data_IF_414498541160
#
_entry.id   IF_414498541160
#
_cell.length_a   1.000
_cell.length_b   1.000
_cell.length_c   1.000
_cell.angle_alpha   90.00
_cell.angle_beta   90.00
_cell.angle_gamma   90.00
#
_symmetry.space_group_name_H-M   'P 1'
#
loop_
_entity.id
_entity.type
_entity.pdbx_description
1 polymer ?
#
# COMPACT_ATOMS: atom_id res chain seq x y z
N UNK A 1 1.96 -21.47 35.84
CA UNK A 1 3.09 -21.27 35.09
C UNK A 1 3.30 -21.04 34.15
N UNK A 2 3.34 -19.82 33.47
CA UNK A 2 3.79 -19.30 32.44
C UNK A 2 4.07 -18.18 32.30
N UNK A 3 5.95 -17.72 31.57
CA UNK A 3 5.99 -16.79 32.20
C UNK A 3 5.61 -15.50 30.84
N UNK A 4 5.75 -14.64 31.65
CA UNK A 4 5.40 -13.15 30.77
C UNK A 4 6.53 -12.71 29.77
N UNK A 5 6.03 -12.37 28.91
CA UNK A 5 6.76 -12.22 27.73
C UNK A 5 6.72 -10.44 28.32
N UNK A 6 7.98 -9.77 28.32
CA UNK A 6 8.30 -8.48 28.89
C UNK A 6 8.44 -7.52 26.96
N UNK A 7 7.56 -7.27 26.80
CA UNK A 7 8.03 -5.84 26.17
C UNK A 7 8.40 -4.78 26.08
N UNK A 8 9.57 -4.71 25.08
CA UNK A 8 10.93 -3.50 25.71
C UNK A 8 10.61 -3.22 23.73
N UNK A 9 10.52 -1.10 23.91
CA UNK A 9 10.58 -0.30 22.91
C UNK A 9 11.69 -0.16 22.78
N UNK A 10 12.41 -0.30 21.48
CA UNK A 10 13.57 0.10 21.27
C UNK A 10 13.81 -0.23 19.53
N UNK A 11 13.36 0.81 18.84
CA UNK A 11 13.55 1.16 17.51
C UNK A 11 15.14 1.84 17.35
N UNK A 12 16.04 1.13 17.34
CA UNK A 12 17.14 1.80 16.51
C UNK A 12 18.61 -0.04 16.70
N UNK A 13 18.38 -0.47 15.90
CA UNK A 13 19.33 -1.79 16.03
C UNK A 13 20.41 -1.02 14.16
N UNK A 14 21.51 -0.80 14.22
CA UNK A 14 22.53 -1.33 12.93
C UNK A 14 22.43 -2.46 12.74
N UNK A 15 22.64 -2.37 10.88
CA UNK A 15 22.50 -3.61 10.38
C UNK A 15 24.03 -3.66 10.93
N UNK A 16 24.25 -5.22 11.29
CA UNK A 16 25.77 -5.48 11.55
C UNK A 16 26.53 -5.85 10.21
N UNK A 17 26.84 -5.51 9.63
CA UNK A 17 28.06 -5.89 8.85
C UNK A 17 28.56 -7.08 9.05
N UNK A 18 29.06 -8.43 8.16
CA UNK A 18 29.99 -9.25 9.00
C UNK A 18 31.25 -9.39 7.86
N UNK A 19 32.14 -8.48 8.19
CA UNK A 19 34.24 -8.54 7.95
C UNK A 19 33.92 -10.28 7.87
N UNK A 20 34.41 -10.31 5.82
CA UNK A 20 35.13 -11.42 5.61
C UNK A 20 36.47 -10.77 5.28
N UNK A 21 37.60 -11.02 5.89
CA UNK A 21 38.81 -10.62 5.21
C UNK A 21 39.42 -11.68 3.98
N UNK A 22 39.56 -10.90 3.02
CA UNK A 22 40.87 -11.58 2.06
C UNK A 22 41.91 -10.29 1.72
N UNK A 23 43.15 -11.08 1.42
CA UNK A 23 43.97 -9.56 0.91
C UNK A 23 44.44 -9.53 -0.43
N UNK A 24 44.16 -8.75 -1.23
CA UNK A 24 44.72 -7.84 -2.02
C UNK A 24 44.67 -8.78 -3.46
N UNK A 25 43.43 -8.39 -4.21
CA UNK A 25 44.16 -8.55 -6.01
C UNK A 25 43.39 -6.62 -6.29
N UNK A 26 43.82 -5.97 -6.86
CA UNK A 26 43.29 -5.07 -7.60
C UNK A 26 41.89 -5.45 -8.72
N UNK A 27 41.26 -5.55 -9.24
CA UNK A 27 40.07 -5.36 -9.77
C UNK A 27 38.95 -3.82 -9.39
N UNK A 28 38.97 -3.31 -10.48
CA UNK A 28 38.13 -2.11 -10.08
C UNK A 28 36.45 -3.09 -11.22
N UNK A 29 35.80 -3.43 -9.67
CA UNK A 29 34.41 -3.55 -10.38
C UNK A 29 32.81 -3.51 -9.74
N UNK A 30 32.45 -2.52 -10.06
CA UNK A 30 30.66 -2.70 -10.03
C UNK A 30 30.28 -2.14 -8.33
N UNK A 31 30.84 -1.51 -7.48
CA UNK A 31 29.64 -0.80 -6.70
C UNK A 31 28.56 0.06 -6.71
N UNK A 32 28.73 0.52 -7.82
CA UNK A 32 28.45 1.87 -8.51
C UNK A 32 26.47 1.98 -8.91
N UNK A 33 25.45 0.53 -8.40
CA UNK A 33 24.39 0.52 -8.66
C UNK A 33 23.84 0.78 -7.06
N UNK A 34 24.19 0.35 -6.16
CA UNK A 34 23.91 0.21 -4.77
C UNK A 34 23.77 1.48 -3.89
N UNK A 35 25.63 2.07 -4.08
CA UNK A 35 25.59 3.54 -3.43
C UNK A 35 24.96 4.54 -4.29
N UNK A 36 24.25 4.53 -5.40
CA UNK A 36 23.29 5.35 -5.96
C UNK A 36 22.10 5.22 -5.84
N UNK A 37 21.56 4.19 -5.52
CA UNK A 37 20.48 3.81 -5.12
C UNK A 37 20.32 3.95 -3.41
N UNK A 38 21.02 4.48 -3.14
CA UNK A 38 20.91 4.61 -1.53
C UNK A 38 20.69 6.24 -1.58
N UNK A 39 20.79 7.08 -2.52
CA UNK A 39 20.94 8.36 -2.58
C UNK A 39 19.39 8.55 -3.55
N UNK A 40 18.03 7.54 -3.51
CA UNK A 40 16.94 7.65 -3.74
C UNK A 40 16.00 9.25 -4.29
N UNK A 41 16.19 9.54 -2.83
CA UNK A 41 15.43 10.70 -2.53
C UNK A 41 15.86 11.83 -2.94
N UNK A 42 17.52 12.25 -2.60
CA UNK A 42 18.18 13.53 -3.57
C UNK A 42 18.19 13.15 -5.13
N UNK A 43 18.14 12.25 -5.71
CA UNK A 43 17.99 11.97 -6.95
C UNK A 43 16.41 12.23 -7.30
N UNK A 44 15.11 11.65 -6.72
CA UNK A 44 13.81 12.04 -6.83
C UNK A 44 14.11 13.73 -6.99
N UNK A 45 14.47 14.43 -6.16
CA UNK A 45 14.09 15.83 -5.38
C UNK A 45 14.93 16.45 -6.30
N UNK A 46 15.69 16.50 -7.15
CA UNK A 46 16.41 16.73 -8.59
C UNK A 46 15.39 16.83 -9.76
N UNK A 47 15.16 15.83 -9.37
CA UNK A 47 14.00 15.46 -11.04
C UNK A 47 13.37 16.78 -10.61
N UNK A 48 12.41 16.42 -9.53
CA UNK A 48 10.77 16.84 -9.09
C UNK A 48 11.70 18.73 -8.96
N UNK A 49 12.17 19.12 -8.97
CA UNK A 49 12.96 20.66 -8.62
C UNK A 49 13.29 20.79 -10.46
N UNK A 50 13.42 19.82 -11.13
CA UNK A 50 14.19 20.37 -12.90
C UNK A 50 13.32 19.57 -13.81
N UNK A 51 11.42 19.83 -13.72
CA UNK A 51 10.75 19.16 -14.36
C UNK A 51 11.32 19.14 -15.77
N UNK A 52 11.76 17.73 -16.28
CA UNK A 52 11.54 17.63 -17.49
C UNK A 52 10.87 16.68 -18.43
N UNK A 53 10.61 16.54 -19.81
CA UNK A 53 9.45 15.74 -20.36
C UNK A 53 10.91 14.06 -20.51
N UNK A 54 9.80 13.16 -20.08
CA UNK A 54 10.59 11.80 -19.81
C UNK A 54 10.97 11.78 -18.37
N UNK A 55 10.24 12.51 -17.47
CA UNK A 55 11.20 12.04 -15.69
C UNK A 55 10.10 11.11 -15.15
N UNK A 56 8.40 10.69 -16.04
CA UNK A 56 7.48 9.76 -15.14
C UNK A 56 8.33 8.63 -15.37
N UNK A 57 9.17 7.99 -16.50
CA UNK A 57 9.41 7.16 -16.84
C UNK A 57 11.27 7.17 -16.23
N UNK A 58 11.87 8.03 -16.36
CA UNK A 58 13.00 7.93 -15.53
C UNK A 58 12.66 7.77 -13.72
N UNK A 59 11.67 8.27 -13.40
CA UNK A 59 11.31 7.99 -11.98
C UNK A 59 10.59 6.78 -11.67
N UNK A 60 9.94 6.23 -12.69
CA UNK A 60 9.35 4.94 -12.49
C UNK A 60 10.63 3.88 -12.74
N UNK A 61 11.56 4.05 -13.79
CA UNK A 61 12.35 3.01 -13.54
C UNK A 61 13.04 2.50 -12.46
N UNK A 62 13.83 3.75 -11.56
CA UNK A 62 14.45 4.16 -10.19
C UNK A 62 13.50 3.37 -9.38
N UNK A 63 12.23 3.33 -9.36
CA UNK A 63 11.69 2.69 -8.44
C UNK A 63 11.31 0.77 -9.09
N UNK A 64 11.18 0.59 -10.29
CA UNK A 64 11.68 -0.70 -10.42
C UNK A 64 12.93 -1.49 -10.69
N UNK A 65 14.66 -0.48 -10.09
CA UNK A 65 15.61 -0.87 -10.05
C UNK A 65 15.31 -1.13 -7.91
N UNK A 66 14.93 0.21 -7.78
CA UNK A 66 14.63 -0.21 -6.05
C UNK A 66 13.46 -1.30 -5.12
N UNK A 67 12.71 -1.58 -6.39
CA UNK A 67 12.27 -2.84 -6.31
C UNK A 67 12.58 -4.25 -6.02
N UNK A 68 13.34 -3.98 -7.43
CA UNK A 68 14.53 -5.32 -7.87
C UNK A 68 15.52 -5.54 -6.22
N UNK A 69 15.60 -4.63 -5.42
CA UNK A 69 16.56 -4.97 -4.46
C UNK A 69 15.69 -4.88 -3.25
N UNK A 70 14.33 -5.03 -3.09
CA UNK A 70 13.64 -5.34 -2.11
C UNK A 70 13.13 -3.47 -1.54
N UNK A 71 13.80 -2.98 -1.99
CA UNK A 71 13.36 -1.22 -1.41
C UNK A 71 11.79 -0.85 -1.41
N UNK A 72 10.45 -1.72 -1.31
CA UNK A 72 9.01 -1.47 -1.68
C UNK A 72 8.73 -0.40 -1.04
N UNK A 73 9.16 0.28 -0.20
CA UNK A 73 8.35 1.40 -0.12
C UNK A 73 8.76 2.45 -0.61
N UNK A 74 10.29 2.39 -0.96
CA UNK A 74 11.13 3.26 -1.71
C UNK A 74 10.29 3.29 -3.78
N UNK A 75 10.02 2.27 -3.53
CA UNK A 75 9.77 1.92 -5.35
C UNK A 75 8.17 2.53 -5.39
N UNK A 76 7.40 2.35 -4.13
CA UNK A 76 6.14 2.61 -4.54
C UNK A 76 6.07 4.28 -4.54
N UNK A 77 6.71 4.93 -3.48
CA UNK A 77 7.23 6.54 -3.75
C UNK A 77 7.12 7.11 -4.86
N UNK A 78 8.37 6.18 -5.54
CA UNK A 78 8.54 6.37 -7.02
C UNK A 78 7.58 6.16 -8.28
N UNK A 79 6.54 5.35 -8.44
CA UNK A 79 5.38 5.17 -8.67
C UNK A 79 4.31 6.00 -8.68
N UNK A 80 4.01 7.01 -6.64
CA UNK A 80 2.92 7.59 -6.40
C UNK A 80 3.48 9.17 -7.42
N UNK A 81 5.13 9.26 -7.55
CA UNK A 81 5.13 10.25 -8.04
C UNK A 81 5.52 10.60 -9.42
N UNK A 82 5.06 9.61 -10.25
CA UNK A 82 5.38 9.16 -11.89
C UNK A 82 3.97 8.66 -12.45
N UNK A 83 2.53 9.25 -11.92
CA UNK A 83 1.47 8.69 -12.17
C UNK A 83 0.78 8.09 -13.76
N UNK A 84 1.48 9.03 -15.03
CA UNK A 84 1.83 8.72 -16.08
C UNK A 84 2.69 7.36 -16.81
N UNK A 85 3.25 7.20 -15.89
CA UNK A 85 4.44 6.00 -15.79
C UNK A 85 4.11 4.28 -14.76
N UNK A 86 2.97 5.08 -13.85
CA UNK A 86 3.13 3.71 -13.29
C UNK A 86 1.63 3.76 -12.80
N UNK A 87 0.83 2.32 -13.37
CA UNK A 87 -0.51 2.26 -13.06
C UNK A 87 -0.60 1.66 -11.22
N UNK A 88 -1.83 2.39 -10.86
CA UNK A 88 -1.91 1.83 -9.47
C UNK A 88 -3.24 1.72 -10.15
N UNK A 89 -3.48 -0.14 -9.28
CA UNK A 89 -4.66 -0.47 -9.39
C UNK A 89 -4.65 -1.69 -8.99
N UNK A 90 -6.06 -2.42 -9.33
CA UNK A 90 -6.22 -3.79 -8.76
C UNK A 90 -5.23 -4.79 -9.62
N UNK A 91 -5.19 -6.11 -8.54
CA UNK A 91 -3.42 -6.85 -8.78
C UNK A 91 -4.29 -7.56 -9.77
N UNK A 92 -5.73 -7.56 -10.43
CA UNK A 92 -5.99 -7.75 -11.60
C UNK A 92 -5.73 -7.28 -13.09
N UNK A 93 -5.56 -6.55 -13.17
CA UNK A 93 -5.15 -4.94 -13.77
C UNK A 93 -3.94 -5.32 -14.57
N UNK A 94 -3.50 -5.07 -15.96
CA UNK A 94 -2.25 -5.29 -16.29
C UNK A 94 -1.66 -4.20 -16.40
N UNK A 95 -0.04 -4.50 -16.18
CA UNK A 95 1.06 -3.40 -16.12
C UNK A 95 0.94 -2.60 -14.39
N UNK A 96 0.21 -2.84 -13.40
CA UNK A 96 0.36 -2.58 -11.96
C UNK A 96 1.15 -2.48 -11.89
N UNK A 97 1.76 -1.11 -11.16
CA UNK A 97 2.69 -1.37 -10.52
C UNK A 97 3.00 -1.84 -8.99
N UNK A 98 1.67 -1.35 -8.19
CA UNK A 98 1.34 -1.64 -7.22
C UNK A 98 -0.04 -1.88 -6.93
N UNK A 99 -0.71 -2.61 -5.85
CA UNK A 99 -2.60 -2.07 -5.31
C UNK A 99 -2.03 -1.53 -4.00
N UNK A 100 -1.55 -2.34 -2.92
CA UNK A 100 -1.58 -1.46 -1.91
C UNK A 100 0.16 -1.49 -1.40
N UNK A 101 0.31 0.02 -0.40
CA UNK A 101 1.25 0.34 -0.32
C UNK A 101 2.31 -0.22 0.43
N UNK A 102 3.44 -0.51 0.30
CA UNK A 102 4.56 -1.40 1.05
C UNK A 102 4.25 -3.08 1.18
N UNK A 103 3.22 -3.05 0.12
CA UNK A 103 2.79 -5.07 0.29
C UNK A 103 3.57 -5.00 -1.55
N UNK A 104 4.58 -6.51 -1.37
CA UNK A 104 5.07 -7.05 -2.50
C UNK A 104 4.20 -7.99 -2.57
N UNK A 105 3.73 -7.93 -3.42
CA UNK A 105 2.79 -9.57 -4.20
C UNK A 105 4.18 -10.04 -5.37
N UNK A 106 4.93 -9.71 -5.56
CA UNK A 106 5.91 -10.62 -6.41
C UNK A 106 6.44 -11.68 -5.71
N UNK A 107 7.50 -11.41 -4.38
CA UNK A 107 7.80 -11.90 -3.71
C UNK A 107 6.81 -13.00 -2.82
N UNK A 108 5.98 -12.84 -2.26
CA UNK A 108 4.49 -13.55 -1.54
C UNK A 108 3.87 -13.88 -1.76
N UNK A 109 3.56 -15.10 -2.94
CA UNK A 109 2.29 -15.34 -3.52
C UNK A 109 1.57 -15.75 -2.59
N UNK A 110 1.80 -15.99 -0.87
CA UNK A 110 0.69 -16.84 -0.10
C UNK A 110 -0.27 -15.55 0.52
N UNK A 111 -1.29 -16.11 0.45
CA UNK A 111 -2.75 -15.68 1.24
C UNK A 111 -2.69 -14.73 2.42
N UNK A 112 -1.24 -14.55 2.91
CA UNK A 112 -0.85 -13.74 4.24
C UNK A 112 -1.08 -12.19 3.67
N UNK A 113 -1.17 -12.13 2.46
CA UNK A 113 -0.81 -10.56 1.79
C UNK A 113 -2.21 -9.66 1.78
N UNK A 114 -2.89 -10.49 2.03
CA UNK A 114 -4.41 -10.05 2.09
C UNK A 114 -4.92 -9.32 2.96
N UNK A 115 -4.14 -9.59 4.21
CA UNK A 115 -4.52 -9.59 5.85
C UNK A 115 -3.26 -8.41 6.17
N UNK A 116 -2.67 -7.54 5.48
CA UNK A 116 -1.83 -6.87 5.79
C UNK A 116 -2.49 -5.54 6.24
N UNK A 117 -3.01 -5.53 7.62
CA UNK A 117 -3.94 -3.73 7.93
C UNK A 117 -2.99 -2.68 7.72
N UNK A 118 -1.77 -2.86 7.92
CA UNK A 118 -0.72 -1.64 7.89
C UNK A 118 -0.22 -1.21 6.35
N UNK A 119 -0.48 -2.38 5.29
CA UNK A 119 -0.90 -1.75 3.96
C UNK A 119 -1.69 -1.17 3.60
N UNK A 120 -2.75 -2.03 3.83
CA UNK A 120 -4.08 -0.94 4.24
C UNK A 120 -3.87 0.08 4.31
N UNK A 121 -3.87 0.42 5.83
CA UNK A 121 -3.94 2.03 6.12
C UNK A 121 -2.80 2.87 5.69
N UNK A 122 -1.85 2.54 5.17
CA UNK A 122 -1.23 3.43 4.69
C UNK A 122 -1.55 3.74 2.91
N UNK A 123 -2.38 2.71 2.06
CA UNK A 123 -3.07 3.39 1.69
C UNK A 123 -4.08 4.30 1.33
N UNK A 124 -4.98 3.91 2.51
CA UNK A 124 -6.09 4.65 3.17
C UNK A 124 -5.50 6.14 3.38
N UNK A 125 -4.62 6.74 4.02
CA UNK A 125 -3.56 7.59 4.08
C UNK A 125 -3.37 8.43 2.53
N UNK A 126 -2.72 7.13 1.48
CA UNK A 126 -2.70 7.44 0.84
C UNK A 126 -4.12 8.27 -0.57
N UNK A 127 -4.80 7.57 -0.32
CA UNK A 127 -6.02 7.67 -0.47
C UNK A 127 -6.82 9.19 -0.34
N UNK A 128 -6.82 9.14 1.20
CA UNK A 128 -7.01 10.47 1.62
C UNK A 128 -6.38 11.75 1.16
N UNK A 129 -4.73 11.64 0.82
CA UNK A 129 -4.27 12.56 0.66
C UNK A 129 -4.38 12.91 -1.03
N UNK A 130 -4.95 11.84 -2.13
CA UNK A 130 -5.86 12.42 -3.19
C UNK A 130 -7.41 13.19 -2.77
N UNK A 131 -8.02 12.83 -2.16
CA UNK A 131 -9.36 12.95 -2.12
C UNK A 131 -9.19 14.76 -1.58
N UNK A 132 -7.40 15.44 -1.13
CA UNK A 132 -7.43 16.82 -1.02
C UNK A 132 -7.28 17.33 -1.93
N UNK A 133 -6.98 17.09 -2.89
CA UNK A 133 -6.80 17.63 -4.31
C UNK A 133 -7.87 17.35 -4.96
N UNK A 134 -8.95 17.38 -4.75
CA UNK A 134 -10.42 17.39 -5.58
C UNK A 134 -10.41 16.02 -6.16
N UNK A 135 -9.53 14.78 -6.17
CA UNK A 135 -9.66 13.99 -6.65
C UNK A 135 -11.03 13.10 -5.61
N UNK A 136 -12.44 13.07 -6.10
CA UNK A 136 -13.59 12.67 -5.19
C UNK A 136 -13.74 11.17 -5.33
N UNK A 137 -13.48 10.88 -6.56
CA UNK A 137 -13.05 9.24 -6.64
C UNK A 137 -13.27 7.84 -5.68
N UNK A 138 -12.13 8.67 -5.19
CA UNK A 138 -11.44 7.27 -3.83
C UNK A 138 -10.56 6.55 -5.16
N UNK A 139 -10.27 5.25 -4.54
CA UNK A 139 -9.53 4.25 -5.16
C UNK A 139 -10.29 3.40 -5.38
N UNK A 140 -11.20 2.72 -6.22
CA UNK A 140 -12.19 1.80 -6.48
C UNK A 140 -11.80 0.43 -5.95
N UNK A 141 -10.56 -0.61 -6.38
CA UNK A 141 -10.00 -1.34 -5.95
C UNK A 141 -9.91 -1.70 -4.64
N UNK A 142 -9.35 -0.47 -3.92
CA UNK A 142 -9.15 -0.52 -2.76
C UNK A 142 -10.32 -0.86 -1.48
N UNK A 143 -11.67 -0.49 -2.09
CA UNK A 143 -13.00 -1.08 -1.35
C UNK A 143 -13.17 -2.26 -0.80
N UNK A 144 -13.08 -3.10 -1.45
CA UNK A 144 -12.95 -4.46 -1.35
C UNK A 144 -11.57 -4.88 0.02
N UNK A 145 -10.64 -4.40 -0.10
CA UNK A 145 -10.21 -4.41 0.74
C UNK A 145 -10.22 -3.75 2.26
N UNK A 146 -11.02 -2.14 2.25
CA UNK A 146 -11.83 -1.72 3.35
C UNK A 146 -12.76 -2.69 4.29
N UNK A 147 -13.84 -3.63 2.93
CA UNK A 147 -14.69 -4.01 3.04
C UNK A 147 -14.39 -5.45 4.29
N UNK A 148 -13.59 -5.91 3.71
CA UNK A 148 -12.55 -7.14 4.23
C UNK A 148 -12.17 -6.63 6.05
N UNK A 149 -11.87 -5.91 5.89
CA UNK A 149 -11.37 -4.84 7.24
C UNK A 149 -12.32 -4.92 8.15
N UNK A 150 -13.54 -3.93 7.55
CA UNK A 150 -14.79 -3.76 8.16
C UNK A 150 -15.78 -5.03 8.69
N UNK A 151 -15.33 -6.25 7.88
CA UNK A 151 -15.72 -7.48 8.55
C UNK A 151 -14.73 -7.86 9.76
N UNK A 152 -13.54 -7.57 9.83
CA UNK A 152 -13.04 -8.26 10.92
C UNK A 152 -12.87 -7.20 11.91
N UNK A 153 -13.38 -6.23 11.89
CA UNK A 153 -13.64 -5.23 12.85
C UNK A 153 -15.04 -5.33 13.45
N UNK A 154 -16.01 -6.02 12.91
CA UNK A 154 -17.37 -6.03 13.36
C UNK A 154 -17.01 -7.58 14.02
N UNK A 155 -16.57 -8.05 14.11
CA UNK A 155 -15.72 -10.43 14.23
C UNK A 155 -15.14 -9.47 15.43
N UNK A 156 -14.65 -8.64 15.83
CA UNK A 156 -13.90 -8.24 17.31
C UNK A 156 -14.27 -7.20 18.00
N UNK A 157 -15.90 -6.48 17.52
CA UNK A 157 -16.83 -6.03 18.55
C UNK A 157 -16.69 -4.31 17.84
N UNK A 158 -15.81 -3.85 17.12
CA UNK A 158 -15.58 -2.31 16.76
C UNK A 158 -16.69 -2.37 15.94
N UNK A 159 -17.52 -2.06 16.39
CA UNK A 159 -18.95 -2.08 15.63
C UNK A 159 -19.86 -0.89 14.92
N UNK A 160 -19.26 0.12 15.09
CA UNK A 160 -19.19 1.57 15.18
C UNK A 160 -18.29 1.99 14.20
N UNK A 161 -16.54 1.50 13.95
CA UNK A 161 -15.80 1.85 13.08
C UNK A 161 -16.44 0.62 11.86
N UNK A 162 -16.69 -0.30 12.19
CA UNK A 162 -17.27 -1.50 11.12
C UNK A 162 -17.91 -0.55 10.47
N UNK A 163 -19.06 0.04 11.27
CA UNK A 163 -20.24 1.45 10.00
C UNK A 163 -19.92 1.92 9.52
N UNK A 164 -18.86 3.09 9.84
CA UNK A 164 -18.15 4.14 9.16
C UNK A 164 -17.34 3.85 7.76
N UNK A 165 -17.21 2.59 7.71
CA UNK A 165 -15.94 1.97 6.66
C UNK A 165 -17.22 1.57 5.55
N UNK A 166 -18.42 0.97 6.66
CA UNK A 166 -19.73 0.39 5.40
C UNK A 166 -20.05 1.76 4.55
N UNK A 167 -20.53 3.05 5.57
CA UNK A 167 -20.72 4.31 5.03
C UNK A 167 -20.09 4.85 3.89
N UNK A 168 -18.94 4.75 4.29
CA UNK A 168 -17.61 5.08 3.21
C UNK A 168 -17.50 4.96 2.04
N UNK A 169 -17.68 3.11 1.85
CA UNK A 169 -17.81 2.68 0.90
C UNK A 169 -18.56 2.60 0.24
N UNK A 170 -20.14 2.72 0.66
CA UNK A 170 -21.79 2.67 0.05
C UNK A 170 -21.47 4.35 -0.78
N UNK A 171 -21.07 4.98 0.11
CA UNK A 171 -20.68 6.66 -0.81
C UNK A 171 -19.45 6.65 -1.87
N UNK A 172 -18.32 5.94 -2.20
CA UNK A 172 -17.43 5.86 -3.01
C UNK A 172 -18.16 4.92 -4.02
N UNK A 173 -18.76 4.11 -3.46
CA UNK A 173 -19.56 3.07 -5.10
C UNK A 173 -20.89 4.04 -5.74
N UNK A 174 -21.56 4.93 -4.90
CA UNK A 174 -22.36 5.72 -5.55
C UNK A 174 -21.68 6.86 -6.42
N UNK A 175 -20.74 6.87 -6.42
CA UNK A 175 -19.62 8.00 -6.96
C UNK A 175 -19.55 7.87 -8.71
N UNK A 176 -19.60 6.22 -8.61
CA UNK A 176 -19.31 5.12 -9.70
C UNK A 176 -20.39 4.84 -10.33
N UNK A 177 -21.51 6.12 -10.77
CA UNK A 177 -22.39 5.71 -11.36
C UNK A 177 -22.75 4.58 -12.73
N UNK A 178 -21.67 4.81 -13.50
CA UNK A 178 -21.47 4.72 -14.76
C UNK A 178 -20.84 2.84 -14.30
N UNK A 179 -20.72 2.72 -13.16
CA UNK A 179 -19.84 1.51 -12.80
C UNK A 179 -18.34 1.20 -12.58
N UNK A 180 -17.68 0.28 -11.43
CA UNK A 180 -16.57 0.16 -11.39
C UNK A 180 -16.11 -1.38 -11.33
N UNK A 181 -14.97 -1.92 -12.26
CA UNK A 181 -15.17 -3.30 -12.56
C UNK A 181 -14.73 -4.34 -11.01
N UNK A 182 -14.42 -3.17 -10.37
CA UNK A 182 -14.00 -3.61 -9.02
C UNK A 182 -15.67 -3.82 -8.38
N UNK A 183 -16.79 -3.34 -8.57
CA UNK A 183 -17.83 -2.92 -7.75
C UNK A 183 -18.88 -4.28 -8.56
N UNK A 184 -18.67 -5.46 -8.60
CA UNK A 184 -19.08 -6.56 -8.90
C UNK A 184 -20.43 -6.60 -7.95
N UNK A 185 -20.97 -8.29 -8.55
CA UNK A 185 -22.35 -8.32 -7.43
C UNK A 185 -22.28 -8.32 -5.80
N UNK A 186 -20.90 -9.84 -6.00
CA UNK A 186 -20.96 -10.41 -5.19
C UNK A 186 -19.98 -9.08 -3.77
N UNK A 187 -19.60 -8.22 -4.09
CA UNK A 187 -19.09 -7.18 -3.65
C UNK A 187 -20.04 -6.41 -2.69
N UNK A 188 -20.84 -5.98 -3.82
CA UNK A 188 -22.17 -5.16 -4.08
C UNK A 188 -23.03 -6.06 -2.08
N UNK A 189 -23.13 -7.67 -2.40
CA UNK A 189 -23.87 -8.65 -1.65
C UNK A 189 -23.34 -8.33 -0.07
N UNK A 190 -21.92 -8.58 -0.29
CA UNK A 190 -21.51 -8.60 0.93
C UNK A 190 -21.24 -7.12 1.65
N UNK A 191 -21.44 -6.31 0.76
CA UNK A 191 -21.78 -5.06 1.62
C UNK A 191 -22.85 -4.50 2.03
N UNK A 192 -23.97 -5.50 1.75
CA UNK A 192 -25.33 -4.71 2.27
C UNK A 192 -25.43 -6.38 3.59
N UNK A 193 -25.33 -7.12 3.32
CA UNK A 193 -24.82 -8.57 4.39
C UNK A 193 -24.13 -7.70 5.59
N UNK A 194 -23.17 -7.05 5.52
CA UNK A 194 -22.69 -6.58 6.68
C UNK A 194 -23.18 -5.58 7.09
N UNK A 195 -23.64 -4.16 6.55
CA UNK A 195 -24.24 -3.06 6.82
C UNK A 195 -25.78 -3.68 7.96
N UNK A 196 -26.24 -4.74 7.16
CA UNK A 196 -27.58 -5.13 7.79
C UNK A 196 -27.27 -5.71 9.27
N UNK A 197 -25.90 -6.82 8.87
CA UNK A 197 -25.31 -7.34 10.46
C UNK A 197 -25.19 -5.99 11.55
N UNK A 198 -25.02 -5.39 11.24
CA UNK A 198 -24.35 -3.90 11.81
C UNK A 198 -25.53 -3.19 12.49
N UNK A 199 -26.75 -3.49 11.55
CA UNK A 199 -27.81 -2.84 12.23
C UNK A 199 -28.69 -3.29 13.17
N UNK A 200 -28.63 -4.91 12.77
CA UNK A 200 -28.88 -5.74 14.11
C UNK A 200 -28.66 -5.81 15.49
N UNK A 201 -27.00 -5.93 15.33
CA UNK A 201 -26.30 -5.69 16.52
C UNK A 201 -26.27 -4.45 17.36
N UNK A 202 -26.75 -2.88 16.81
CA UNK A 202 -27.04 -1.57 17.09
C UNK A 202 -28.29 -1.06 17.81
N UNK A 203 -28.83 -1.35 17.83
CA UNK A 203 -30.75 -1.50 18.34
C UNK A 203 -30.68 -1.49 19.73
N UNK A 204 -28.87 -1.98 20.71
CA UNK A 204 -29.47 -2.07 22.29
C UNK A 204 -28.82 -1.00 23.06
N UNK A 205 -28.66 0.21 22.02
CA UNK A 205 -27.48 1.43 23.37
C UNK A 205 -28.71 2.47 23.45
N UNK A 206 -29.55 2.60 24.03
CA UNK A 206 -30.15 3.52 24.75
C UNK A 206 -30.82 3.96 26.09
#
# INVERSE_FOLDING_TARGET
MIPKSHYSPNTNAPYVFSNVTTPYTSLSDHSTPLDSLVKWRETIAMILANRAPGDNQAISALGDMLKEYGWIHASHICYILSPNASLISGFDAPNVRFTLLGNDYTQNLLINNFYNWQSLRMTEIYEFGLSLNNSDGGLPHLQAYKLLYAWWLADCGYLNEARRYCESIANIVKIYTKGSPYFHGCFLQKLKDLTQRLLEHGGGGG
#
